data_IF_454637808231
#
_entry.id   IF_454637808231
#
_cell.length_a   1.000
_cell.length_b   1.000
_cell.length_c   1.000
_cell.angle_alpha   90.00
_cell.angle_beta   90.00
_cell.angle_gamma   90.00
#
_symmetry.space_group_name_H-M   'P 1'
#
loop_
_entity.id
_entity.type
_entity.pdbx_description
1 polymer ?
#
# COMPACT_ATOMS: atom_id res chain seq x y z
N UNK A 1 14.69 9.96 5.62
CA UNK A 1 13.70 9.65 6.88
C UNK A 1 13.98 8.34 7.24
N UNK A 2 13.99 7.57 8.32
CA UNK A 2 14.24 6.59 8.91
C UNK A 2 12.90 5.65 8.21
N UNK A 3 12.39 4.92 7.27
CA UNK A 3 11.38 4.32 6.79
C UNK A 3 10.88 3.27 8.12
N UNK A 4 11.43 2.95 9.19
CA UNK A 4 11.33 2.16 10.36
C UNK A 4 11.52 3.40 11.69
N UNK A 5 10.42 3.33 12.36
CA UNK A 5 10.60 3.70 13.51
C UNK A 5 10.15 2.90 14.37
N UNK A 6 10.91 2.78 15.55
CA UNK A 6 10.45 1.44 16.31
C UNK A 6 9.43 1.52 16.67
N UNK A 7 8.61 3.02 16.93
CA UNK A 7 7.53 2.82 18.08
C UNK A 7 6.26 2.68 17.03
N UNK A 8 6.48 3.05 15.80
CA UNK A 8 5.30 2.55 14.91
C UNK A 8 5.29 0.97 14.84
N UNK A 9 6.55 0.54 14.50
CA UNK A 9 6.59 -1.34 14.62
C UNK A 9 5.47 -1.99 16.05
N UNK A 10 6.23 -1.00 17.37
CA UNK A 10 5.41 -1.28 18.47
C UNK A 10 3.99 -1.24 18.45
N UNK A 11 3.47 0.09 17.89
CA UNK A 11 2.30 0.16 17.75
C UNK A 11 1.38 -0.99 16.79
N UNK A 12 2.04 -1.06 16.02
CA UNK A 12 1.34 -2.28 14.67
C UNK A 12 1.10 -3.02 15.94
N UNK A 13 2.11 -3.87 16.44
CA UNK A 13 1.87 -5.14 17.09
C UNK A 13 1.03 -4.71 18.45
N UNK A 14 0.95 -3.55 18.98
CA UNK A 14 0.10 -3.39 19.86
C UNK A 14 -1.50 -3.76 19.55
N UNK A 15 -1.77 -2.94 18.39
CA UNK A 15 -2.95 -2.95 17.75
C UNK A 15 -3.60 -4.54 17.22
N UNK A 16 -2.00 -5.39 16.97
CA UNK A 16 -2.56 -6.41 15.93
C UNK A 16 -3.21 -7.36 17.44
N UNK A 17 -2.52 -7.24 18.79
CA UNK A 17 -2.70 -7.39 20.07
C UNK A 17 -4.29 -7.17 20.73
N UNK A 18 -4.89 -6.03 20.06
CA UNK A 18 -6.38 -5.79 20.64
C UNK A 18 -5.97 -4.72 22.02
N UNK A 19 -4.77 -4.27 22.02
CA UNK A 19 -4.17 -3.28 23.14
C UNK A 19 -4.62 -1.91 22.53
N UNK A 20 -4.64 -1.39 21.38
CA UNK A 20 -4.26 -0.41 20.97
C UNK A 20 -5.72 -0.34 19.74
N UNK A 21 -6.35 1.09 19.18
CA UNK A 21 -7.11 1.12 17.93
C UNK A 21 -6.19 0.95 17.16
N UNK A 22 -6.80 0.99 15.82
CA UNK A 22 -6.47 0.97 14.94
C UNK A 22 -6.27 1.79 14.06
N UNK A 23 -5.90 2.32 12.81
CA UNK A 23 -6.15 4.09 12.38
C UNK A 23 -7.03 3.80 11.16
N UNK A 24 -6.95 2.81 10.68
CA UNK A 24 -7.83 2.05 9.62
C UNK A 24 -8.40 0.87 9.34
N UNK A 25 -9.74 0.46 9.00
CA UNK A 25 -10.07 -1.01 9.42
C UNK A 25 -11.09 -0.79 8.00
N UNK A 26 -10.33 -2.26 6.86
CA UNK A 26 -11.17 -2.39 5.63
C UNK A 26 -12.22 -3.62 6.14
N UNK A 27 -13.49 -3.73 5.67
CA UNK A 27 -14.00 -4.98 6.39
C UNK A 27 -14.89 -5.35 5.17
N UNK A 28 -15.35 -6.79 5.27
CA UNK A 28 -16.32 -7.17 4.89
C UNK A 28 -15.81 -7.61 3.02
N UNK A 29 -14.42 -7.76 2.71
CA UNK A 29 -14.06 -8.11 1.73
C UNK A 29 -13.49 -9.25 1.44
N UNK A 30 -13.39 -9.35 -0.16
CA UNK A 30 -12.86 -10.94 -0.65
C UNK A 30 -11.34 -10.78 -0.75
N UNK A 31 -10.51 -11.53 0.03
CA UNK A 31 -9.44 -11.33 -0.27
C UNK A 31 -8.23 -12.16 -1.35
N UNK A 32 -7.93 -11.39 -2.24
CA UNK A 32 -7.02 -12.50 -2.91
C UNK A 32 -5.83 -12.76 -2.42
N UNK A 33 -5.32 -14.06 -1.90
CA UNK A 33 -4.12 -14.34 -1.56
C UNK A 33 -3.19 -14.77 -2.31
N UNK A 34 -2.95 -13.84 -2.84
CA UNK A 34 -1.67 -14.31 -4.08
C UNK A 34 -0.82 -15.05 -3.30
N UNK A 35 -0.38 -15.57 -2.42
CA UNK A 35 0.50 -16.33 -1.76
C UNK A 35 0.28 -18.22 -1.85
N UNK A 36 -1.19 -18.00 -1.37
CA UNK A 36 -1.92 -19.45 -1.41
C UNK A 36 -3.03 -19.51 -2.90
N UNK A 37 -2.94 -18.38 -3.89
CA UNK A 37 -3.70 -18.75 -4.74
C UNK A 37 -4.95 -18.61 -4.81
N UNK A 38 -5.57 -18.44 -3.72
CA UNK A 38 -6.95 -18.86 -3.31
C UNK A 38 -7.92 -16.99 -2.76
N UNK A 39 -9.39 -17.10 -3.25
CA UNK A 39 -9.87 -16.23 -2.82
C UNK A 39 -11.01 -16.37 -1.07
N UNK A 40 -10.67 -15.62 -0.48
CA UNK A 40 -10.93 -16.14 1.04
C UNK A 40 -12.08 -14.90 1.12
N UNK A 41 -12.77 -15.62 1.61
CA UNK A 41 -14.61 -14.59 1.92
C UNK A 41 -14.32 -14.05 3.34
N UNK A 42 -14.92 -12.82 3.59
CA UNK A 42 -15.22 -12.11 4.37
C UNK A 42 -13.59 -11.85 5.32
N UNK A 43 -12.59 -11.77 4.76
CA UNK A 43 -11.72 -11.06 5.35
C UNK A 43 -11.99 -9.70 5.34
N UNK A 44 -11.00 -9.20 6.55
CA UNK A 44 -11.18 -7.96 6.65
C UNK A 44 -9.77 -7.48 7.31
N UNK A 45 -9.41 -6.09 6.92
CA UNK A 45 -7.66 -6.13 7.26
C UNK A 45 -7.88 -4.45 8.32
N UNK A 46 -6.97 -4.46 9.46
CA UNK A 46 -6.74 -3.34 10.68
C UNK A 46 -5.70 -3.07 10.03
N UNK A 47 -5.78 -1.42 9.86
CA UNK A 47 -3.95 -1.25 9.25
C UNK A 47 -3.77 -0.26 10.78
N UNK A 48 -2.26 -0.10 11.02
CA UNK A 48 -1.70 0.97 11.80
C UNK A 48 -1.11 2.02 11.17
N UNK A 49 -1.00 3.10 11.17
CA UNK A 49 -0.45 4.24 10.18
C UNK A 49 -0.57 3.66 8.64
N UNK A 50 0.86 3.19 8.07
CA UNK A 50 1.58 2.77 7.15
C UNK A 50 1.61 1.61 6.96
N UNK A 51 1.03 0.64 7.85
CA UNK A 51 1.38 -1.04 7.85
C UNK A 51 -0.02 -1.73 8.21
N UNK A 52 -0.14 -2.67 7.56
CA UNK A 52 -1.25 -4.09 8.29
C UNK A 52 -0.31 -4.61 9.02
N UNK A 53 -1.73 -4.24 10.48
CA UNK A 53 -1.50 -4.79 11.83
C UNK A 53 -1.94 -6.27 11.92
N UNK A 54 -3.32 -6.64 11.38
CA UNK A 54 -4.25 -7.98 11.03
C UNK A 54 -4.69 -8.06 9.95
N UNK A 55 -4.63 -9.26 9.54
CA UNK A 55 -6.01 -9.55 8.54
C UNK A 55 -6.58 -10.63 9.24
N UNK A 56 -7.83 -10.86 8.73
CA UNK A 56 -8.68 -11.94 9.61
C UNK A 56 -10.16 -11.50 9.68
N UNK A 57 -10.58 -11.83 10.99
CA UNK A 57 -11.77 -11.41 11.90
C UNK A 57 -11.19 -9.96 13.23
N UNK A 58 -11.59 -9.18 12.71
CA UNK A 58 -11.54 -7.94 13.51
C UNK A 58 -12.04 -8.37 14.76
N UNK A 59 -12.79 -8.75 15.70
CA UNK A 59 -13.84 -8.92 16.31
C UNK A 59 -12.65 -8.67 17.66
N UNK A 60 -11.10 -8.67 18.02
CA UNK A 60 -10.44 -7.74 19.10
C UNK A 60 -10.04 -7.04 18.50
N UNK A 61 -9.89 -6.27 17.38
CA UNK A 61 -9.38 -4.91 16.99
C UNK A 61 -10.53 -3.90 17.59
N UNK A 62 -9.64 -3.22 18.61
CA UNK A 62 -9.97 -1.56 19.39
C UNK A 62 -10.10 -0.42 18.30
N UNK A 63 -11.25 0.34 17.82
CA UNK A 63 -11.50 1.48 17.41
C UNK A 63 -12.00 2.24 18.39
N UNK A 64 -11.73 3.46 17.98
CA UNK A 64 -11.88 4.96 18.40
C UNK A 64 -12.44 6.00 17.87
N UNK A 65 -12.48 6.78 18.14
CA UNK A 65 -13.06 8.10 17.41
C UNK A 65 -12.52 8.57 16.20
N UNK A 66 -11.14 8.25 15.88
CA UNK A 66 -10.54 8.59 14.79
C UNK A 66 -9.93 7.53 13.81
N UNK A 67 -10.39 6.42 14.26
CA UNK A 67 -10.64 4.60 13.05
C UNK A 67 -11.60 5.45 12.20
N UNK A 68 -10.62 5.24 10.69
CA UNK A 68 -11.61 5.40 9.41
C UNK A 68 -11.39 3.65 9.01
N UNK A 69 -13.13 4.28 8.96
CA UNK A 69 -13.63 2.61 8.67
C UNK A 69 -14.14 2.49 6.77
N UNK A 70 -13.32 1.55 6.07
CA UNK A 70 -13.93 1.43 4.94
C UNK A 70 -14.64 -0.68 4.71
N UNK A 71 -16.04 -0.06 4.38
CA UNK A 71 -16.41 -1.31 3.98
C UNK A 71 -16.41 -1.61 2.74
N UNK A 72 -15.58 -3.08 2.48
CA UNK A 72 -15.68 -3.17 0.96
C UNK A 72 -16.41 -4.11 0.24
N UNK A 73 -18.04 -4.23 0.98
CA UNK A 73 -19.37 -4.35 0.79
C UNK A 73 -18.89 -6.15 -0.72
N UNK A 74 -18.04 -6.78 -0.07
CA UNK A 74 -17.96 -8.52 -1.01
C UNK A 74 -16.96 -7.91 -1.89
N UNK A 75 -16.65 -6.61 -2.20
CA UNK A 75 -15.32 -6.34 -3.28
C UNK A 75 -14.37 -7.06 -3.06
N UNK A 76 -13.37 -7.08 -3.99
CA UNK A 76 -11.91 -7.85 -4.07
C UNK A 76 -11.32 -7.29 -3.57
N UNK A 77 -10.29 -7.68 -2.28
CA UNK A 77 -8.97 -6.87 -1.73
C UNK A 77 -8.11 -7.25 -2.04
N UNK A 78 -6.94 -6.93 -2.61
CA UNK A 78 -5.72 -7.31 -3.08
C UNK A 78 -4.53 -6.28 -3.21
N UNK A 79 -3.43 -6.61 -3.31
CA UNK A 79 -2.16 -5.84 -2.74
C UNK A 79 -2.23 -5.29 -4.22
N UNK A 80 -1.57 -3.48 -4.00
CA UNK A 80 -1.68 -2.90 -5.11
C UNK A 80 -0.54 -3.42 -5.97
N UNK A 81 -0.97 -3.00 -7.11
CA UNK A 81 0.06 -3.35 -8.73
C UNK A 81 0.90 -2.45 -8.75
N UNK A 82 2.38 -3.51 -9.30
CA UNK A 82 3.47 -3.10 -9.46
C UNK A 82 3.20 -3.45 -10.69
N UNK A 83 4.21 -2.43 -11.40
CA UNK A 83 4.64 -2.15 -13.15
C UNK A 83 5.96 -2.41 -12.64
N UNK A 84 6.70 -3.63 -13.46
CA UNK A 84 7.93 -4.48 -12.90
C UNK A 84 8.90 -3.16 -14.01
N UNK A 85 8.44 -2.95 -15.12
CA UNK A 85 9.17 -2.09 -15.91
C UNK A 85 8.56 -0.98 -16.80
N UNK A 86 8.96 0.33 -16.83
CA UNK A 86 8.75 1.53 -17.46
C UNK A 86 9.84 2.44 -17.85
N UNK A 87 9.11 3.22 -18.74
CA UNK A 87 10.20 4.56 -19.19
C UNK A 87 9.58 5.58 -18.77
N UNK A 88 9.93 6.23 -17.95
CA UNK A 88 8.82 7.37 -17.10
C UNK A 88 10.13 8.44 -17.01
N UNK A 89 11.32 8.20 -17.81
CA UNK A 89 11.93 8.99 -17.79
C UNK A 89 12.26 9.67 -19.06
N UNK A 90 11.67 9.43 -20.17
CA UNK A 90 11.62 10.23 -21.32
C UNK A 90 9.56 10.30 -21.98
N UNK A 91 9.09 10.00 -21.61
CA UNK A 91 7.94 10.35 -22.34
C UNK A 91 6.48 10.48 -21.32
N UNK A 92 7.19 10.81 -19.82
CA UNK A 92 5.67 11.84 -19.44
C UNK A 92 6.02 12.26 -18.13
N UNK A 93 5.69 13.35 -17.79
CA UNK A 93 5.94 14.00 -16.35
C UNK A 93 5.38 13.04 -15.08
N UNK A 94 6.33 12.70 -14.29
CA UNK A 94 6.13 11.52 -13.65
C UNK A 94 4.56 12.13 -12.42
N UNK A 95 4.64 13.11 -12.34
CA UNK A 95 3.49 14.04 -11.30
C UNK A 95 2.00 13.50 -12.15
N UNK A 96 2.17 13.55 -13.35
CA UNK A 96 0.87 13.16 -14.87
C UNK A 96 0.77 11.78 -14.17
N UNK A 97 1.63 11.02 -14.78
CA UNK A 97 1.65 9.48 -14.49
C UNK A 97 1.17 8.76 -13.63
N UNK A 98 1.46 9.53 -12.36
CA UNK A 98 1.07 9.20 -10.90
C UNK A 98 -0.58 9.37 -10.66
N UNK A 99 -0.93 10.51 -11.38
CA UNK A 99 -2.73 10.78 -11.00
C UNK A 99 -3.84 9.49 -11.45
N UNK A 100 -2.80 9.06 -13.17
CA UNK A 100 -3.84 8.08 -13.81
C UNK A 100 -3.37 6.85 -12.91
N UNK A 101 -2.24 6.71 -12.95
CA UNK A 101 -1.68 4.96 -12.37
C UNK A 101 -2.29 4.59 -11.07
N UNK A 102 -2.67 5.52 -10.28
CA UNK A 102 -3.15 4.96 -9.05
C UNK A 102 -4.37 5.08 -8.55
N UNK A 103 -5.45 5.68 -9.71
CA UNK A 103 -6.52 5.05 -9.85
C UNK A 103 -6.93 4.03 -10.42
N UNK A 104 -6.07 3.08 -11.17
CA UNK A 104 -5.93 1.72 -11.35
C UNK A 104 -5.49 0.67 -10.40
N UNK A 105 -5.61 1.48 -9.30
CA UNK A 105 -4.72 0.80 -8.73
C UNK A 105 -2.92 -0.30 -8.61
N UNK A 106 -2.44 0.97 -9.40
CA UNK A 106 -0.94 0.51 -9.53
C UNK A 106 -0.51 1.51 -8.37
N UNK A 107 0.06 0.89 -7.77
CA UNK A 107 0.58 1.96 -6.17
C UNK A 107 2.44 1.77 -6.38
N UNK A 108 3.22 1.19 -7.32
CA UNK A 108 4.47 1.00 -7.77
C UNK A 108 4.98 0.74 -8.82
N UNK A 109 5.43 1.56 -9.58
CA UNK A 109 6.60 1.60 -10.59
C UNK A 109 7.98 1.41 -10.82
N UNK A 110 8.35 0.64 -11.39
CA UNK A 110 10.04 0.35 -11.89
C UNK A 110 10.00 1.00 -12.87
N UNK A 111 11.07 2.16 -12.64
CA UNK A 111 11.48 2.56 -14.38
C UNK A 111 12.97 2.74 -14.19
N UNK A 112 13.45 2.96 -15.64
CA UNK A 112 14.97 3.22 -15.76
C UNK A 112 15.23 4.51 -16.31
N UNK A 113 16.18 4.58 -16.42
CA UNK A 113 16.96 6.44 -16.08
C UNK A 113 17.74 6.48 -17.57
N UNK A 114 18.01 5.73 -18.54
CA UNK A 114 19.01 4.74 -19.56
C UNK A 114 18.21 6.96 -20.63
N UNK A 115 17.07 7.06 -20.92
CA UNK A 115 17.28 8.34 -21.77
C UNK A 115 17.91 9.64 -21.17
N UNK A 116 16.90 9.89 -20.16
CA UNK A 116 18.19 11.26 -18.60
C UNK A 116 19.56 10.85 -19.03
N UNK A 117 19.99 10.00 -18.77
CA UNK A 117 21.54 9.40 -18.88
C UNK A 117 21.92 9.32 -19.99
N UNK A 118 21.69 8.87 -21.12
CA UNK A 118 22.02 9.25 -22.90
C UNK A 118 22.64 10.98 -22.71
N UNK A 119 21.17 11.50 -22.57
CA UNK A 119 21.18 12.98 -22.69
C UNK A 119 21.86 14.12 -21.53
N UNK A 120 22.10 13.65 -20.55
CA UNK A 120 22.42 14.43 -19.04
C UNK A 120 23.48 13.94 -18.80
N UNK A 121 24.20 12.34 -18.71
CA UNK A 121 25.07 11.70 -18.10
C UNK A 121 24.61 12.06 -16.38
N UNK A 122 25.72 11.54 -15.47
CA UNK A 122 25.10 11.06 -14.49
C UNK A 122 24.44 12.30 -13.57
N UNK A 123 24.76 13.39 -14.19
CA UNK A 123 23.43 14.75 -13.84
C UNK A 123 22.31 14.97 -13.97
N UNK A 124 21.95 13.69 -14.92
CA UNK A 124 20.37 13.39 -15.18
C UNK A 124 19.94 12.50 -14.70
N UNK A 125 20.45 11.39 -14.15
CA UNK A 125 20.38 10.42 -12.99
C UNK A 125 20.12 11.22 -11.77
N UNK A 126 21.11 12.06 -11.32
CA UNK A 126 20.94 12.51 -9.91
C UNK A 126 19.31 13.55 -10.03
N UNK A 127 19.48 14.21 -11.15
CA UNK A 127 18.16 14.69 -11.41
C UNK A 127 16.53 14.51 -11.14
N UNK A 128 16.71 13.31 -12.08
CA UNK A 128 15.80 12.08 -11.79
C UNK A 128 14.87 11.62 -10.53
#
# INVERSE_FOLDING_TARGET
>A
MSRYNSSDIAGTMEVALGKKPASMLIKNGKLINVYSGKIEDNISIAIYKNRFAYIGDLSNILIDEDTSIIDANGAYIMPGFIDAHTHLDSIFQLGEYAKYAILSGNTTAITETAMIANSFGYKGVLYF
#
